data_IF_667795228836
#
_entry.id   IF_667795228836
#
_cell.length_a   1.000
_cell.length_b   1.000
_cell.length_c   1.000
_cell.angle_alpha   90.00
_cell.angle_beta   90.00
_cell.angle_gamma   90.00
#
_symmetry.space_group_name_H-M   'P 1'
#
loop_
_entity.id
_entity.type
_entity.pdbx_description
1 polymer ?
#
# COMPACT_ATOMS: atom_id res chain seq x y z
N UNK A 1 -25.24 -10.34 -3.94
CA UNK A 1 -25.94 -9.49 -3.21
C UNK A 1 -27.34 -9.75 -2.98
N UNK A 2 -27.65 -11.02 -2.23
CA UNK A 2 -29.12 -11.13 -2.27
C UNK A 2 -29.87 -10.56 -1.33
N UNK A 3 -29.74 -9.47 -0.71
CA UNK A 3 -30.27 -9.06 0.47
C UNK A 3 -30.70 -7.72 0.60
N UNK A 4 -30.51 -7.17 -0.73
CA UNK A 4 -32.08 -6.17 -1.41
C UNK A 4 -33.21 -6.49 -1.58
N UNK A 5 -33.77 -7.57 -1.41
CA UNK A 5 -34.84 -7.90 -2.20
C UNK A 5 -35.80 -8.08 -1.01
N UNK A 6 -35.63 -8.14 0.53
CA UNK A 6 -36.39 -8.00 1.44
C UNK A 6 -36.71 -6.91 2.40
N UNK A 7 -36.33 -5.81 1.61
CA UNK A 7 -36.92 -4.72 2.25
C UNK A 7 -35.91 -4.39 3.13
N UNK A 8 -36.84 -3.45 4.26
CA UNK A 8 -36.17 -3.06 5.57
C UNK A 8 -35.84 -3.28 6.67
N UNK A 9 -36.00 -4.87 6.65
CA UNK A 9 -35.61 -5.93 7.61
C UNK A 9 -34.30 -6.22 7.74
N UNK A 10 -33.73 -6.35 6.48
CA UNK A 10 -32.36 -6.53 6.23
C UNK A 10 -31.35 -4.87 6.39
N UNK A 11 -31.79 -4.04 6.47
CA UNK A 11 -31.39 -3.00 6.55
C UNK A 11 -30.19 -3.12 7.34
N UNK A 12 -29.68 -3.18 8.39
CA UNK A 12 -28.76 -3.28 9.43
C UNK A 12 -27.28 -4.47 8.97
N UNK A 13 -28.30 -5.42 8.53
CA UNK A 13 -26.92 -6.47 7.80
C UNK A 13 -26.26 -5.96 6.36
N UNK A 14 -26.95 -4.98 5.94
CA UNK A 14 -26.77 -4.51 4.52
C UNK A 14 -25.28 -3.37 4.97
N UNK A 15 -26.05 -2.24 6.01
CA UNK A 15 -25.19 -1.52 6.35
C UNK A 15 -23.69 -2.47 6.97
N UNK A 16 -24.23 -3.34 8.02
CA UNK A 16 -22.65 -4.11 8.29
C UNK A 16 -21.64 -4.63 6.72
N UNK A 17 -22.26 -5.25 6.28
CA UNK A 17 -21.67 -5.55 4.87
C UNK A 17 -20.79 -4.10 4.19
N UNK A 18 -21.22 -3.32 4.33
CA UNK A 18 -20.90 -1.93 3.79
C UNK A 18 -19.74 -1.46 4.47
N UNK A 19 -20.06 -1.66 5.63
CA UNK A 19 -18.83 -1.08 6.58
C UNK A 19 -17.97 -1.72 6.46
N UNK A 20 -17.98 -3.50 6.50
CA UNK A 20 -16.80 -4.40 6.39
C UNK A 20 -16.11 -4.22 4.99
N UNK A 21 -16.72 -3.50 4.26
CA UNK A 21 -16.20 -3.01 2.71
C UNK A 21 -15.28 -2.42 2.61
N UNK A 22 -15.84 -0.75 3.64
CA UNK A 22 -15.16 0.10 3.75
C UNK A 22 -14.13 0.04 4.58
N UNK A 23 -14.26 -0.72 5.61
CA UNK A 23 -12.54 -0.88 6.50
C UNK A 23 -11.83 -1.67 5.54
N UNK A 24 -11.92 -2.48 5.01
CA UNK A 24 -10.89 -3.43 4.29
C UNK A 24 -10.53 -2.28 2.81
N UNK A 25 -11.45 -1.10 2.38
CA UNK A 25 -10.55 -0.35 1.22
C UNK A 25 -9.56 -0.04 1.97
N UNK A 26 -10.17 0.74 3.61
CA UNK A 26 -9.38 1.68 4.21
C UNK A 26 -7.61 1.25 4.50
N UNK A 27 -7.81 -0.25 4.84
CA UNK A 27 -6.93 -0.94 4.53
C UNK A 27 -5.72 -1.46 3.68
N UNK A 28 -6.55 -1.02 2.43
CA UNK A 28 -6.15 -1.39 1.32
C UNK A 28 -5.09 0.07 0.43
N UNK A 29 -6.11 1.49 1.15
CA UNK A 29 -5.60 2.22 1.25
C UNK A 29 -4.68 2.92 1.60
N UNK A 30 -4.17 2.44 2.62
CA UNK A 30 -2.82 2.47 3.74
C UNK A 30 -1.71 1.84 3.11
N UNK A 31 -2.26 0.41 2.80
CA UNK A 31 -0.80 0.11 2.23
C UNK A 31 -0.36 0.26 1.01
N UNK A 32 -1.30 1.23 -0.13
CA UNK A 32 -1.08 1.26 -1.07
C UNK A 32 -0.05 3.27 -0.98
N UNK A 33 -0.65 3.54 0.42
CA UNK A 33 0.05 4.67 0.65
C UNK A 33 1.68 4.50 1.17
N UNK A 34 1.72 3.36 1.55
CA UNK A 34 2.95 3.36 2.24
C UNK A 34 4.05 2.84 1.19
N UNK A 35 3.25 1.92 0.11
CA UNK A 35 4.30 1.54 -1.29
C UNK A 35 4.15 2.71 -1.79
N UNK A 36 3.61 3.66 -2.03
CA UNK A 36 3.59 5.24 -3.06
C UNK A 36 5.38 5.78 -1.77
N UNK A 37 4.70 5.98 -1.30
CA UNK A 37 6.04 6.34 0.43
C UNK A 37 7.56 5.61 -0.30
N UNK A 38 7.50 4.56 -0.64
CA UNK A 38 8.61 4.19 -0.96
C UNK A 38 9.00 4.10 -2.49
N UNK A 39 8.25 4.55 -3.37
CA UNK A 39 8.15 5.27 -4.88
C UNK A 39 8.91 6.30 -4.71
N UNK A 40 8.10 6.69 -3.82
CA UNK A 40 8.71 8.63 -4.12
C UNK A 40 10.20 8.50 -3.23
N UNK A 41 10.56 7.95 -2.31
CA UNK A 41 11.73 7.93 -1.97
C UNK A 41 12.60 7.44 -3.05
N UNK A 42 12.14 6.34 -3.52
CA UNK A 42 13.52 5.55 -4.84
C UNK A 42 13.44 7.02 -5.81
N UNK A 43 12.35 7.80 -6.10
CA UNK A 43 12.12 8.58 -7.56
C UNK A 43 13.51 9.71 -6.65
N UNK A 44 13.12 10.14 -5.50
CA UNK A 44 14.14 11.18 -5.14
C UNK A 44 15.78 10.88 -4.73
N UNK A 45 15.83 9.52 -5.24
CA UNK A 45 17.22 8.94 -4.83
C UNK A 45 17.85 9.04 -6.69
N UNK A 46 16.88 8.34 -7.67
CA UNK A 46 17.37 8.48 -9.03
C UNK A 46 17.28 9.97 -9.05
N UNK A 47 16.49 10.87 -8.74
CA UNK A 47 16.44 12.43 -9.19
C UNK A 47 17.77 13.31 -8.73
N UNK A 48 18.06 13.04 -7.61
CA UNK A 48 19.24 13.25 -7.29
C UNK A 48 20.64 12.64 -8.24
N UNK A 49 21.12 11.49 -8.52
CA UNK A 49 22.19 10.79 -9.19
C UNK A 49 21.34 10.93 -10.22
N UNK A 50 20.48 11.61 -11.27
CA UNK A 50 20.56 12.15 -12.37
C UNK A 50 20.76 13.46 -12.71
N UNK A 51 20.76 14.80 -11.82
CA UNK A 51 21.07 15.92 -11.60
C UNK A 51 22.90 15.77 -11.03
N UNK A 52 23.30 15.10 -10.17
CA UNK A 52 24.87 14.67 -10.29
C UNK A 52 25.34 14.06 -11.53
N UNK A 53 24.84 13.21 -11.78
CA UNK A 53 25.72 12.41 -13.18
C UNK A 53 26.19 11.31 -12.48
N UNK A 54 26.22 10.55 -10.99
CA UNK A 54 26.76 9.99 -10.23
C UNK A 54 26.07 9.26 -9.25
N UNK A 55 25.86 7.81 -8.75
CA UNK A 55 25.22 7.37 -8.05
C UNK A 55 25.63 7.80 -6.81
N UNK A 56 26.96 7.68 -6.67
CA UNK A 56 27.94 8.15 -5.67
C UNK A 56 27.31 9.27 -4.26
N UNK A 57 26.90 9.99 -5.21
CA UNK A 57 26.03 11.62 -4.40
C UNK A 57 24.93 11.43 -4.00
N UNK A 58 23.95 10.49 -4.36
CA UNK A 58 22.93 10.08 -4.18
C UNK A 58 22.49 9.21 -2.89
N UNK A 59 23.83 8.36 -3.04
CA UNK A 59 24.13 7.35 -1.80
C UNK A 59 24.72 7.93 -0.70
N UNK A 60 26.13 9.23 -0.99
CA UNK A 60 25.84 10.10 -0.20
C UNK A 60 24.86 11.10 0.80
N UNK A 61 24.06 11.01 0.16
CA UNK A 61 22.73 12.21 0.44
C UNK A 61 21.29 11.53 1.39
N UNK A 62 21.20 9.71 0.54
CA UNK A 62 20.80 9.10 1.06
C UNK A 62 20.53 8.33 2.21
N UNK A 63 21.68 8.20 2.13
CA UNK A 63 22.49 7.56 4.12
C UNK A 63 21.67 7.33 5.22
N UNK A 64 21.48 9.10 5.24
CA UNK A 64 21.24 9.79 6.62
C UNK A 64 19.65 9.93 6.86
N UNK A 65 18.80 9.75 5.69
CA UNK A 65 16.96 9.72 6.05
C UNK A 65 16.30 8.53 5.46
N UNK A 66 16.82 7.52 5.79
CA UNK A 66 15.78 6.70 5.80
C UNK A 66 14.15 6.37 6.26
N UNK A 67 13.51 6.68 5.60
CA UNK A 67 12.06 6.23 6.71
C UNK A 67 12.08 4.97 6.63
N UNK A 68 12.11 4.51 8.13
CA UNK A 68 11.77 2.82 8.83
C UNK A 68 10.79 2.22 8.34
N UNK A 69 10.45 2.47 7.39
CA UNK A 69 8.87 1.53 6.58
C UNK A 69 9.57 -0.10 6.95
N UNK A 70 8.67 -0.13 8.07
CA UNK A 70 8.72 -1.73 8.47
C UNK A 70 7.96 -2.38 7.58
N UNK A 71 8.79 -3.06 6.48
CA UNK A 71 8.25 -4.29 5.44
C UNK A 71 7.49 -5.37 5.61
N UNK A 72 6.13 -5.04 5.59
CA UNK A 72 5.49 -6.86 6.00
C UNK A 72 6.19 -7.16 5.62
N UNK A 73 6.71 -8.30 6.01
CA UNK A 73 7.22 -9.51 5.05
C UNK A 73 5.63 -10.26 4.40
N UNK A 74 5.27 -9.85 3.09
CA UNK A 74 4.52 -10.67 2.84
C UNK A 74 5.36 -11.93 2.36
N UNK A 75 5.15 -12.95 2.72
CA UNK A 75 5.23 -14.69 2.83
C UNK A 75 5.48 -14.92 1.05
N UNK A 76 6.26 -15.41 0.66
CA UNK A 76 5.50 -15.78 -0.78
C UNK A 76 5.23 -16.95 -0.27
N UNK A 77 3.99 -17.54 -0.19
CA UNK A 77 3.35 -18.66 -0.34
C UNK A 77 3.49 -18.90 -1.87
N UNK A 78 4.38 -20.36 -2.44
CA UNK A 78 4.54 -20.57 -3.42
C UNK A 78 3.02 -21.41 -3.53
N UNK A 79 2.06 -20.79 -4.47
CA UNK A 79 1.32 -21.17 -5.39
C UNK A 79 1.34 -22.40 -6.31
N UNK A 80 1.88 -23.61 -6.10
CA UNK A 80 2.03 -24.96 -6.76
C UNK A 80 1.16 -25.00 -7.80
N UNK A 81 0.60 -24.67 -8.78
CA UNK A 81 -0.37 -25.26 -9.94
C UNK A 81 0.36 -26.21 -10.79
N UNK A 82 0.38 -27.29 -10.34
CA UNK A 82 0.16 -28.48 -11.39
C UNK A 82 -0.85 -29.49 -10.75
#
# INVERSE_FOLDING_TARGET
MELCGQGDGTLQKRREMVRAQQAALEKRIYELQQYKEHIDSKLRYYDIACASGSEAEAKRRYCCEKPKVKRATVEKKSIEIV
#
